data_IF_389808168584
#
_entry.id   IF_389808168584
#
_cell.length_a   1.000
_cell.length_b   1.000
_cell.length_c   1.000
_cell.angle_alpha   90.00
_cell.angle_beta   90.00
_cell.angle_gamma   90.00
#
_symmetry.space_group_name_H-M   'P 1'
#
loop_
_entity.id
_entity.type
_entity.pdbx_description
1 polymer ?
#
# COMPACT_ATOMS: atom_id res chain seq x y z
N UNK A 1 -9.95 -18.75 8.54
CA UNK A 1 -8.29 -18.40 7.69
C UNK A 1 -7.89 -18.59 7.15
N UNK A 2 -8.09 -17.57 5.92
CA UNK A 2 -8.47 -17.66 4.44
C UNK A 2 -7.18 -16.98 3.99
N UNK A 3 -6.24 -19.13 3.97
CA UNK A 3 -5.16 -18.85 2.85
C UNK A 3 -5.13 -17.71 2.17
N UNK A 4 -3.85 -16.81 1.61
CA UNK A 4 -3.43 -16.24 0.43
C UNK A 4 -3.86 -17.29 -0.91
N UNK A 5 -4.92 -17.05 -1.77
CA UNK A 5 -5.24 -18.31 -2.52
C UNK A 5 -4.63 -17.41 -4.31
N UNK A 6 -3.99 -18.26 -4.82
CA UNK A 6 -3.32 -17.63 -5.76
C UNK A 6 -3.94 -16.39 -6.86
N UNK A 7 -5.28 -16.42 -6.11
CA UNK A 7 -6.06 -15.39 -7.48
C UNK A 7 -5.61 -13.93 -6.74
N UNK A 8 -5.81 -14.12 -5.42
CA UNK A 8 -6.00 -12.98 -4.41
C UNK A 8 -4.20 -12.86 -4.42
N UNK A 9 -3.59 -13.43 -4.52
CA UNK A 9 -1.81 -13.21 -4.60
C UNK A 9 -1.86 -12.52 -6.03
N UNK A 10 -2.56 -13.34 -7.23
CA UNK A 10 -2.10 -12.54 -8.59
C UNK A 10 -2.69 -10.67 -8.66
N UNK A 11 -3.97 -10.93 -7.46
CA UNK A 11 -4.73 -9.68 -7.86
C UNK A 11 -3.81 -8.50 -7.25
N UNK A 12 -2.77 -8.92 -6.18
CA UNK A 12 -2.78 -7.60 -5.20
C UNK A 12 -1.22 -7.71 -6.11
N UNK A 13 -0.48 -8.62 -6.59
CA UNK A 13 1.17 -8.15 -7.21
C UNK A 13 0.39 -7.63 -8.56
N UNK A 14 -0.84 -7.41 -9.52
CA UNK A 14 -1.30 -6.88 -10.27
C UNK A 14 -1.50 -5.23 -10.32
N UNK A 15 -1.89 -5.58 -8.66
CA UNK A 15 -2.50 -3.92 -8.22
C UNK A 15 -1.04 -3.25 -7.67
N UNK A 16 -0.62 -3.78 -7.11
CA UNK A 16 1.29 -3.12 -6.56
C UNK A 16 1.87 -2.80 -7.79
N UNK A 17 2.18 -3.97 -9.13
CA UNK A 17 2.58 -3.10 -10.20
C UNK A 17 2.29 -1.65 -10.60
N UNK A 18 0.79 -2.04 -10.63
CA UNK A 18 0.04 -0.82 -11.92
C UNK A 18 0.21 0.53 -10.25
N UNK A 19 0.00 0.24 -9.52
CA UNK A 19 0.17 1.34 -8.37
C UNK A 19 1.85 1.86 -8.44
N UNK A 20 2.61 1.10 -8.46
CA UNK A 20 4.23 1.77 -8.59
C UNK A 20 4.62 1.87 -9.72
N UNK A 21 3.85 1.99 -10.66
CA UNK A 21 4.35 2.43 -12.26
C UNK A 21 3.89 4.00 -12.66
N UNK A 22 2.42 3.96 -12.08
CA UNK A 22 1.78 5.60 -11.87
C UNK A 22 2.82 6.07 -10.91
N UNK A 23 2.34 7.57 -11.77
CA UNK A 23 3.33 8.84 -10.81
C UNK A 23 1.94 9.26 -9.93
N UNK A 24 2.05 8.27 -8.87
CA UNK A 24 1.11 9.02 -7.35
C UNK A 24 2.12 10.07 -6.82
N UNK A 25 1.39 10.88 -5.85
CA UNK A 25 2.12 11.57 -5.17
C UNK A 25 3.38 11.14 -4.66
N UNK A 26 3.44 10.00 -3.73
CA UNK A 26 4.08 9.48 -2.66
C UNK A 26 5.74 8.43 -3.71
N UNK A 27 5.04 7.93 -4.86
CA UNK A 27 5.93 7.53 -5.63
C UNK A 27 6.85 8.80 -6.50
N UNK A 28 6.36 9.38 -7.06
CA UNK A 28 6.97 10.82 -7.46
C UNK A 28 7.87 11.58 -6.60
N UNK A 29 7.01 11.56 -5.55
CA UNK A 29 8.57 12.33 -4.15
C UNK A 29 9.17 11.33 -3.93
N UNK A 30 9.38 10.12 -3.65
CA UNK A 30 10.26 9.55 -3.87
C UNK A 30 11.19 9.35 -4.76
N UNK A 31 10.47 9.22 -6.37
CA UNK A 31 11.46 9.40 -7.35
C UNK A 31 12.55 11.07 -7.18
N UNK A 32 11.64 11.66 -7.26
CA UNK A 32 12.29 13.13 -6.89
C UNK A 32 13.79 13.59 -5.67
N UNK A 33 13.11 12.96 -4.58
CA UNK A 33 13.49 12.53 -3.15
C UNK A 33 15.16 11.45 -3.25
N UNK A 34 15.04 10.86 -3.92
CA UNK A 34 16.24 9.77 -4.45
C UNK A 34 16.94 10.55 -5.37
N UNK A 35 16.20 11.29 -6.52
CA UNK A 35 17.10 12.15 -7.39
C UNK A 35 18.12 13.52 -6.91
N UNK A 36 17.11 13.99 -6.04
CA UNK A 36 17.92 15.33 -5.73
C UNK A 36 19.10 15.27 -3.96
N UNK A 37 18.25 14.23 -3.13
CA UNK A 37 19.05 13.92 -2.19
C UNK A 37 19.84 12.02 -2.41
N UNK A 38 19.44 11.16 -2.77
CA UNK A 38 20.41 10.04 -3.46
C UNK A 38 19.38 9.34 -2.77
N UNK A 39 20.15 8.08 -2.33
CA UNK A 39 19.23 6.68 -2.33
C UNK A 39 19.09 6.79 -0.44
N UNK A 40 20.21 6.83 0.00
CA UNK A 40 20.74 6.67 1.42
C UNK A 40 19.71 7.82 1.83
N UNK A 41 19.58 8.76 2.03
CA UNK A 41 18.73 10.15 2.35
C UNK A 41 17.41 9.61 1.72
N UNK A 42 16.75 9.05 1.16
CA UNK A 42 15.66 8.78 0.51
C UNK A 42 15.03 7.70 1.43
N UNK A 43 15.52 6.83 2.40
CA UNK A 43 15.14 5.89 3.36
C UNK A 43 14.07 6.06 4.16
N UNK A 44 14.87 7.25 4.88
CA UNK A 44 13.80 7.40 6.14
C UNK A 44 12.03 8.04 5.35
N UNK A 45 11.78 8.49 4.35
CA UNK A 45 10.89 9.06 3.33
C UNK A 45 10.33 7.37 3.05
N UNK A 46 11.13 6.82 2.47
CA UNK A 46 10.53 5.51 2.16
C UNK A 46 10.30 4.59 2.96
N UNK A 47 10.60 4.29 3.99
CA UNK A 47 10.27 3.50 5.51
C UNK A 47 8.90 4.67 6.13
N UNK A 48 8.56 5.96 6.05
CA UNK A 48 7.70 6.69 6.42
C UNK A 48 6.61 6.24 5.18
N UNK A 49 6.97 6.03 4.06
CA UNK A 49 5.36 6.06 3.10
C UNK A 49 5.21 4.34 3.46
N UNK A 50 5.85 3.33 3.73
CA UNK A 50 5.38 2.12 3.76
C UNK A 50 4.64 1.63 5.16
N UNK A 51 5.85 2.46 6.04
CA UNK A 51 4.88 2.38 7.36
C UNK A 51 3.55 3.02 7.33
N UNK A 52 3.27 4.21 6.84
CA UNK A 52 2.31 4.79 6.79
C UNK A 52 1.06 3.53 6.02
N UNK A 53 1.22 3.35 4.83
CA UNK A 53 0.37 2.72 3.96
C UNK A 53 0.17 1.38 4.74
N UNK A 54 1.19 0.02 5.44
CA UNK A 54 0.61 -0.82 5.82
C UNK A 54 -0.56 -0.37 7.47
N UNK A 55 -0.51 0.89 8.14
CA UNK A 55 -1.08 1.46 9.41
C UNK A 55 -2.57 1.63 8.65
N UNK A 56 -2.59 2.18 7.24
CA UNK A 56 -3.83 2.12 6.99
C UNK A 56 -4.43 1.25 6.15
N UNK A 57 -3.60 0.05 6.23
CA UNK A 57 -4.16 -0.95 5.14
C UNK A 57 -5.00 -1.87 6.46
N UNK A 58 -4.05 -1.73 7.55
CA UNK A 58 -4.49 -2.45 8.72
C UNK A 58 -5.65 -2.25 9.23
N UNK A 59 -5.80 -0.79 9.89
CA UNK A 59 -6.94 0.37 10.33
C UNK A 59 -8.36 -0.05 9.22
N UNK A 60 -7.80 0.02 7.50
CA UNK A 60 -8.92 -0.51 6.62
C UNK A 60 -9.56 -2.30 7.00
N UNK A 61 -8.81 -2.52 7.12
CA UNK A 61 -9.32 -4.29 7.47
C UNK A 61 -9.53 -4.11 8.65
N UNK A 62 -9.18 -3.97 9.53
CA UNK A 62 -10.01 -3.93 11.07
C UNK A 62 -11.98 -3.59 11.39
N UNK A 63 -11.26 -1.76 10.21
CA UNK A 63 -12.87 -1.33 10.64
C UNK A 63 -13.45 -1.40 9.24
N UNK A 64 -12.99 -2.08 7.77
CA UNK A 64 -14.47 -2.42 7.16
C UNK A 64 -14.51 -3.59 7.51
N UNK A 65 -14.51 -5.16 8.27
CA UNK A 65 -14.35 -6.28 8.53
C UNK A 65 -15.82 -6.18 9.45
N UNK A 66 -15.54 -4.86 10.40
CA UNK A 66 -16.56 -4.79 11.38
C UNK A 66 -17.73 -4.28 10.16
N UNK A 67 -17.54 -3.64 9.57
CA UNK A 67 -18.81 -2.92 8.66
C UNK A 67 -19.15 -4.08 7.86
N UNK A 68 -18.86 -4.48 7.40
CA UNK A 68 -19.41 -5.80 6.56
C UNK A 68 -19.80 -6.95 7.23
N UNK A 69 -19.65 -6.93 8.89
CA UNK A 69 -20.44 -7.49 9.73
C UNK A 69 -21.38 -7.09 10.43
N UNK A 70 -21.43 -6.25 10.42
CA UNK A 70 -22.61 -5.29 10.76
C UNK A 70 -24.11 -4.56 9.41
N UNK A 71 -23.38 -4.70 8.03
CA UNK A 71 -24.12 -4.06 7.20
C UNK A 71 -23.60 -5.83 5.51
N UNK A 72 -24.21 -6.49 6.26
CA UNK A 72 -23.71 -7.82 4.79
C UNK A 72 -24.21 -7.76 3.75
N UNK A 73 -25.56 -6.98 3.58
CA UNK A 73 -25.77 -6.40 2.36
C UNK A 73 -24.99 -5.67 1.48
N UNK A 74 -23.92 -4.96 1.78
CA UNK A 74 -23.39 -4.29 1.15
C UNK A 74 -22.09 -4.91 0.67
#
# INVERSE_FOLDING_TARGET
MTALTPELLAALALFAFVSSITPGPNNTMLMASGANFGFRASIPHLLGVSGGFFVLVVAVGLGLGGLFSAYPEL
#
